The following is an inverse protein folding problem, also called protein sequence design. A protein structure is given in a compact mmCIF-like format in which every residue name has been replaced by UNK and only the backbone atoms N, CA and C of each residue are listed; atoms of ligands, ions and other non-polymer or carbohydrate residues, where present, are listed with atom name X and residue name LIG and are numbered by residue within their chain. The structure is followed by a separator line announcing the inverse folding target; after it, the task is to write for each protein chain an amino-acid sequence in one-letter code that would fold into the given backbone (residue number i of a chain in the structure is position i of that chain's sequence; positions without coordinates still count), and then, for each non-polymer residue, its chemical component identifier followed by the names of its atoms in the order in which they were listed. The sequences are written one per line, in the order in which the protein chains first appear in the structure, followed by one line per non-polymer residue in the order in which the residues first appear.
data_IF_336748766353
#
_entry.id   IF_336748766353
#
_cell.length_a   1.000
_cell.length_b   1.000
_cell.length_c   1.000
_cell.angle_alpha   90.00
_cell.angle_beta   90.00
_cell.angle_gamma   90.00
#
_symmetry.space_group_name_H-M   'P 1'
#
loop_
_entity.id
_entity.type
_entity.pdbx_description
1 polymer ?
#
# COMPACT_ATOMS: atom_id res chain seq x y z
N UNK A 1 23.51 67.04 27.05
CA UNK A 1 22.25 66.53 26.45
C UNK A 1 22.35 66.42 24.80
N UNK A 2 23.59 66.40 24.57
CA UNK A 2 23.76 66.31 22.83
C UNK A 2 23.78 64.94 21.99
N UNK A 3 24.27 64.13 23.14
CA UNK A 3 24.99 62.76 22.17
C UNK A 3 24.43 61.81 21.90
N UNK A 4 23.32 61.62 23.22
CA UNK A 4 22.21 60.51 23.55
C UNK A 4 21.07 60.79 22.57
N UNK A 5 20.67 61.64 22.17
CA UNK A 5 19.64 61.89 21.01
C UNK A 5 19.81 61.26 19.86
N UNK A 6 21.13 61.24 19.42
CA UNK A 6 21.51 61.12 17.94
C UNK A 6 21.73 59.70 18.09
N UNK A 7 21.63 59.27 18.69
CA UNK A 7 21.50 56.75 18.43
C UNK A 7 20.19 56.89 18.67
N UNK A 8 19.53 57.45 19.32
CA UNK A 8 18.15 56.89 19.96
C UNK A 8 17.44 56.83 17.71
N UNK A 9 17.66 58.36 17.34
CA UNK A 9 17.33 58.65 15.88
C UNK A 9 17.37 57.57 14.69
N UNK A 10 19.18 56.91 15.33
CA UNK A 10 19.47 56.17 14.24
C UNK A 10 18.91 54.65 14.62
N UNK A 11 18.56 54.47 15.82
CA UNK A 11 17.96 53.15 15.75
C UNK A 11 16.45 52.89 15.95
N UNK A 12 15.72 54.12 15.64
CA UNK A 12 14.21 54.14 15.13
C UNK A 12 14.21 54.43 13.54
N UNK A 13 15.28 54.32 13.01
CA UNK A 13 15.22 54.85 11.73
C UNK A 13 15.39 53.03 10.93
N UNK A 14 16.12 52.65 11.49
CA UNK A 14 16.34 50.58 11.41
C UNK A 14 15.12 49.66 11.48
N UNK A 15 14.11 49.91 12.29
CA UNK A 15 12.92 49.43 12.02
C UNK A 15 11.90 49.64 11.08
N UNK A 16 12.20 50.34 10.61
CA UNK A 16 10.72 50.54 9.43
C UNK A 16 11.20 50.21 7.77
N UNK A 17 12.41 49.24 7.68
CA UNK A 17 12.33 48.84 6.71
C UNK A 17 11.88 47.14 6.99
N UNK A 18 10.42 46.99 7.22
CA UNK A 18 10.09 45.90 6.93
C UNK A 18 9.28 45.38 5.85
N UNK A 19 10.17 44.81 4.91
CA UNK A 19 10.23 44.42 3.62
C UNK A 19 8.53 43.98 3.47
N UNK A 20 7.85 44.59 2.46
CA UNK A 20 6.31 44.55 2.25
C UNK A 20 6.49 43.01 2.28
N UNK A 21 5.40 42.46 3.40
CA UNK A 21 4.44 40.96 3.54
C UNK A 21 3.69 40.97 2.19
N UNK A 22 4.79 40.32 0.74
CA UNK A 22 3.71 40.28 -0.04
C UNK A 22 3.03 39.03 -0.14
N UNK A 23 1.69 39.10 0.60
CA UNK A 23 0.86 38.79 0.71
C UNK A 23 0.70 38.07 -0.95
N UNK A 24 0.86 36.55 -0.97
CA UNK A 24 0.38 35.73 -2.00
C UNK A 24 -0.79 36.03 -2.23
N UNK A 25 -0.56 36.88 -3.83
CA UNK A 25 -2.48 36.53 -4.56
C UNK A 25 -3.32 35.26 -3.82
N UNK A 26 -4.31 35.55 -3.95
CA UNK A 26 -5.26 34.11 -4.01
C UNK A 26 -5.84 33.90 -5.59
N UNK A 27 -5.70 32.49 -5.66
CA UNK A 27 -6.52 32.01 -7.29
C UNK A 27 -7.58 31.96 -7.07
N UNK A 28 -8.40 32.19 -5.75
CA UNK A 28 -9.62 32.22 -6.10
C UNK A 28 -10.20 33.61 -6.62
N UNK A 29 -10.35 34.31 -7.37
CA UNK A 29 -10.38 35.22 -8.15
C UNK A 29 -10.72 34.89 -9.42
N UNK A 30 -9.56 34.45 -9.84
CA UNK A 30 -9.38 34.03 -11.03
C UNK A 30 -10.23 32.59 -11.77
N UNK A 31 -10.55 31.86 -10.34
CA UNK A 31 -11.82 30.44 -10.59
C UNK A 31 -12.82 31.12 -10.74
N UNK A 32 -13.53 32.28 -9.56
CA UNK A 32 -14.73 32.36 -9.94
C UNK A 32 -15.02 33.42 -11.07
N UNK A 33 -14.64 33.97 -11.57
CA UNK A 33 -14.32 34.55 -12.81
C UNK A 33 -14.08 33.96 -14.31
N UNK A 34 -14.11 32.59 -13.54
CA UNK A 34 -13.44 31.99 -15.33
C UNK A 34 -15.15 30.99 -15.16
N UNK A 35 -15.44 31.02 -16.92
CA UNK A 35 -17.13 30.28 -17.16
C UNK A 35 -16.75 29.52 -17.23
N UNK A 36 -18.40 29.09 -16.82
CA UNK A 36 -18.31 27.23 -17.01
C UNK A 36 -18.10 26.52 -18.12
N UNK A 37 -17.40 25.32 -17.82
CA UNK A 37 -16.40 24.51 -18.85
C UNK A 37 -15.53 25.20 -19.82
N UNK A 38 -15.01 25.86 -19.35
CA UNK A 38 -13.87 26.42 -19.90
C UNK A 38 -12.57 26.24 -18.86
N UNK A 39 -11.04 26.41 -19.63
CA UNK A 39 -10.36 26.15 -18.96
C UNK A 39 -9.82 27.37 -18.68
N UNK A 40 -8.89 27.56 -17.33
CA UNK A 40 -7.99 28.59 -16.13
C UNK A 40 -6.93 28.06 -16.60
N UNK A 41 -6.05 29.05 -17.10
CA UNK A 41 -4.45 28.57 -17.19
C UNK A 41 -3.84 30.23 -16.09
N UNK A 42 -3.65 30.16 -15.14
CA UNK A 42 -2.86 31.09 -14.06
C UNK A 42 -1.77 31.47 -14.79
N UNK A 43 -0.97 32.23 -14.96
CA UNK A 43 0.54 33.01 -15.01
C UNK A 43 1.28 32.14 -13.58
N UNK A 44 2.76 31.83 -14.18
CA UNK A 44 3.21 31.16 -13.23
C UNK A 44 3.26 31.79 -12.15
N UNK A 45 3.81 30.93 -11.17
CA UNK A 45 3.48 31.83 -9.62
C UNK A 45 3.27 30.88 -8.27
N UNK A 46 3.45 31.53 -7.02
CA UNK A 46 2.36 31.24 -5.77
C UNK A 46 1.37 31.87 -5.71
N UNK A 47 0.43 31.13 -5.11
CA UNK A 47 -0.99 31.59 -4.72
C UNK A 47 -1.07 31.25 -3.00
N UNK A 48 -1.91 32.04 -2.47
CA UNK A 48 -2.30 31.73 -1.03
C UNK A 48 -3.87 30.85 -0.91
N UNK A 49 -3.31 29.84 -0.83
CA UNK A 49 -4.16 28.89 -0.62
C UNK A 49 -5.57 29.50 0.82
N UNK A 50 -6.50 28.56 1.13
CA UNK A 50 -7.13 27.74 0.73
C UNK A 50 -7.95 27.80 -0.86
N UNK A 51 -8.39 26.88 -1.80
CA UNK A 51 -9.03 27.25 -3.35
C UNK A 51 -9.98 26.53 -2.95
N UNK A 52 -11.24 26.96 -3.52
CA UNK A 52 -12.25 26.24 -3.68
C UNK A 52 -12.92 25.77 -5.49
N UNK A 53 -13.09 24.78 -5.95
CA UNK A 53 -13.47 25.08 -7.32
C UNK A 53 -14.76 24.14 -6.96
N UNK A 54 -15.59 25.12 -6.62
CA UNK A 54 -17.18 25.37 -6.96
C UNK A 54 -18.10 25.26 -8.13
N UNK A 55 -16.77 24.93 -9.22
CA UNK A 55 -17.78 25.33 -11.21
C UNK A 55 -16.70 24.27 -11.68
N UNK A 56 -17.72 23.59 -12.87
CA UNK A 56 -16.75 22.98 -13.47
C UNK A 56 -16.15 23.65 -14.62
N UNK A 57 -14.86 23.51 -14.23
CA UNK A 57 -13.64 24.23 -14.88
C UNK A 57 -12.85 23.37 -15.41
N UNK A 58 -11.58 23.57 -16.05
CA UNK A 58 -10.18 23.03 -15.95
C UNK A 58 -9.22 24.20 -15.57
N UNK A 59 -8.52 23.55 -14.22
CA UNK A 59 -8.03 24.48 -13.97
C UNK A 59 -6.34 24.22 -15.07
N UNK A 60 -5.24 24.39 -15.15
CA UNK A 60 -4.61 24.14 -15.89
C UNK A 60 -3.60 25.02 -15.32
N UNK A 61 -2.06 24.49 -14.46
CA UNK A 61 -1.01 25.29 -13.84
C UNK A 61 0.17 25.16 -14.79
N UNK A 62 0.24 23.93 -15.82
CA UNK A 62 0.73 24.17 -16.57
C UNK A 62 2.44 23.72 -16.10
N UNK A 63 2.26 22.85 -14.75
CA UNK A 63 3.64 22.59 -14.02
C UNK A 63 4.35 23.91 -13.44
N UNK A 64 3.92 25.34 -13.27
CA UNK A 64 4.03 26.51 -13.18
C UNK A 64 3.92 26.82 -11.91
N UNK A 65 2.30 26.55 -11.71
CA UNK A 65 1.26 27.44 -10.40
C UNK A 65 1.80 26.35 -9.16
N UNK A 66 2.00 27.30 -7.83
CA UNK A 66 1.77 26.61 -6.53
C UNK A 66 1.04 27.17 -5.87
N UNK A 67 0.16 26.41 -5.12
CA UNK A 67 -1.00 26.61 -4.04
C UNK A 67 -0.21 26.51 -2.82
N UNK A 68 -0.19 27.54 -1.68
CA UNK A 68 0.72 27.33 -0.77
C UNK A 68 -0.96 27.60 0.45
N UNK A 69 -0.86 26.49 1.20
CA UNK A 69 -2.27 26.77 2.62
C UNK A 69 -1.60 27.33 3.85
N UNK A 70 -0.65 28.16 4.18
CA UNK A 70 0.23 28.66 4.88
C UNK A 70 0.06 27.73 5.99
N UNK A 71 0.14 26.84 6.04
CA UNK A 71 0.20 25.68 7.50
C UNK A 71 -1.14 25.63 8.01
N UNK A 72 -2.32 26.27 7.36
CA UNK A 72 -3.79 26.12 8.11
C UNK A 72 -4.52 25.15 6.86
N UNK A 73 -5.71 24.22 7.67
CA UNK A 73 -6.78 23.74 6.97
C UNK A 73 -6.46 22.87 5.43
N UNK A 74 -7.08 22.73 4.53
CA UNK A 74 -6.62 21.99 3.15
C UNK A 74 -6.31 23.27 2.19
N UNK A 75 -5.20 22.75 1.24
CA UNK A 75 -4.74 23.24 0.30
C UNK A 75 -5.92 24.25 -0.51
N UNK A 76 -6.58 22.93 -1.23
CA UNK A 76 -7.51 22.83 -2.08
C UNK A 76 -8.50 22.14 -1.96
N UNK A 77 -9.85 22.58 -2.25
CA UNK A 77 -11.27 22.13 -2.11
C UNK A 77 -12.18 21.57 -3.28
N UNK A 78 -12.24 20.72 -3.80
CA UNK A 78 -12.89 20.66 -5.21
C UNK A 78 -14.13 19.89 -4.72
N UNK A 79 -15.41 20.25 -5.14
CA UNK A 79 -17.21 20.29 -4.92
C UNK A 79 -17.85 20.40 -6.28
N UNK A 80 -17.25 20.41 -7.09
CA UNK A 80 -17.45 20.57 -8.47
C UNK A 80 -17.23 19.29 -9.61
N UNK A 81 -18.26 18.69 -9.67
CA UNK A 81 -18.14 17.71 -10.71
C UNK A 81 -17.60 18.25 -12.18
N UNK A 82 -17.57 16.86 -12.44
CA UNK A 82 -16.79 16.89 -14.48
C UNK A 82 -15.48 17.80 -14.57
N UNK A 83 -14.88 17.85 -13.13
CA UNK A 83 -13.49 19.46 -13.11
C UNK A 83 -12.29 18.44 -13.88
N UNK A 84 -11.27 19.03 -14.00
CA UNK A 84 -10.10 18.74 -14.41
C UNK A 84 -9.14 19.70 -13.53
N UNK A 85 -8.48 19.20 -12.66
CA UNK A 85 -7.13 19.57 -12.13
C UNK A 85 -5.55 19.24 -12.82
N UNK A 86 -4.93 19.99 -13.41
CA UNK A 86 -3.62 19.30 -13.40
C UNK A 86 -2.83 20.56 -13.46
N UNK A 87 -1.23 19.47 -13.53
CA UNK A 87 0.21 20.28 -13.29
C UNK A 87 0.05 21.45 -12.14
N UNK A 88 -0.47 21.19 -11.40
CA UNK A 88 -0.37 22.46 -9.66
C UNK A 88 0.79 21.81 -8.88
N UNK A 89 1.03 22.49 -8.35
CA UNK A 89 1.89 22.24 -7.24
C UNK A 89 1.05 22.84 -5.76
N UNK A 90 0.76 21.42 -4.80
CA UNK A 90 -0.16 21.98 -3.54
C UNK A 90 0.86 21.80 -2.19
N UNK A 91 0.87 22.70 -1.29
CA UNK A 91 1.44 22.37 -0.34
C UNK A 91 1.82 22.93 1.14
N UNK A 92 2.01 22.73 1.80
CA UNK A 92 1.47 23.51 3.27
C UNK A 92 0.37 23.69 3.63
N UNK A 93 -0.31 22.44 3.83
CA UNK A 93 -1.68 22.02 4.82
C UNK A 93 -1.65 22.48 6.01
N UNK A 94 -2.61 21.91 6.89
CA UNK A 94 -2.80 22.69 7.96
C UNK A 94 -1.96 21.21 9.10
N UNK A 95 -2.12 20.75 10.52
CA UNK A 95 -2.23 19.78 11.25
C UNK A 95 -3.23 18.90 11.50
N UNK A 96 -4.33 19.35 11.17
CA UNK A 96 -5.63 18.88 12.53
C UNK A 96 -6.02 17.38 11.38
N UNK A 97 -6.06 16.19 12.30
CA UNK A 97 -6.59 14.90 11.96
C UNK A 97 -8.18 15.26 11.79
N UNK A 98 -8.17 15.76 13.05
CA UNK A 98 -10.12 16.17 13.01
C UNK A 98 -10.56 16.75 11.88
N UNK A 99 -10.16 17.35 11.90
CA UNK A 99 -10.58 18.13 10.06
C UNK A 99 -10.38 18.13 8.97
N UNK A 100 -9.11 17.06 9.17
CA UNK A 100 -8.49 16.04 8.11
C UNK A 100 -7.59 17.63 6.77
N UNK A 101 -6.84 17.71 7.60
CA UNK A 101 -6.55 18.75 6.55
C UNK A 101 -5.39 18.60 5.70
N UNK A 102 -5.82 18.79 4.35
CA UNK A 102 -5.24 18.18 3.30
C UNK A 102 -4.84 18.72 2.33
N UNK A 103 -3.90 17.99 1.13
CA UNK A 103 -3.53 18.88 -0.20
C UNK A 103 -4.56 19.41 -1.02
N UNK A 104 -5.69 18.01 -1.17
CA UNK A 104 -6.44 17.91 -1.53
C UNK A 104 -7.87 17.44 -0.88
N UNK A 105 -8.83 17.94 -0.87
CA UNK A 105 -10.45 16.87 -0.28
C UNK A 105 -11.33 17.46 -1.60
N UNK A 106 -11.37 16.40 -1.85
CA UNK A 106 -12.46 15.58 -3.08
C UNK A 106 -13.52 15.58 -2.87
N UNK A 107 -14.44 16.22 -2.97
CA UNK A 107 -16.39 15.97 -2.98
C UNK A 107 -16.76 16.25 -4.08
N UNK A 108 -16.61 15.31 -4.80
CA UNK A 108 -17.29 15.78 -6.38
C UNK A 108 -17.28 14.39 -7.17
N UNK A 109 -18.09 14.36 -8.33
CA UNK A 109 -17.93 12.86 -8.95
C UNK A 109 -17.19 13.40 -10.61
N UNK A 110 -16.33 12.36 -10.84
CA UNK A 110 -15.77 12.25 -12.81
C UNK A 110 -14.81 13.51 -12.56
N UNK A 111 -14.12 13.71 -11.60
CA UNK A 111 -12.83 14.50 -11.80
C UNK A 111 -11.74 13.95 -12.04
N UNK A 112 -11.00 14.82 -12.89
CA UNK A 112 -9.79 14.47 -13.39
C UNK A 112 -8.95 15.15 -12.52
N UNK A 113 -7.98 15.00 -11.97
CA UNK A 113 -7.11 15.23 -10.90
C UNK A 113 -5.49 14.75 -11.34
N UNK A 114 -4.74 15.10 -12.48
CA UNK A 114 -3.55 14.84 -12.75
C UNK A 114 -2.12 15.46 -12.71
N UNK A 115 -1.24 14.87 -13.23
CA UNK A 115 -0.04 15.56 -12.78
C UNK A 115 0.49 16.62 -12.15
N UNK A 116 -0.13 16.52 -10.55
CA UNK A 116 -0.32 17.51 -9.76
C UNK A 116 1.49 16.94 -8.52
N UNK A 117 2.03 17.83 -8.21
CA UNK A 117 2.58 17.20 -7.10
C UNK A 117 2.14 17.74 -5.55
N UNK A 118 2.12 16.76 -4.53
CA UNK A 118 1.69 17.42 -3.35
C UNK A 118 2.31 17.19 -2.54
N UNK A 119 3.10 17.77 -1.74
CA UNK A 119 4.16 17.67 -0.41
C UNK A 119 3.82 18.69 0.46
N UNK A 120 4.63 18.37 1.97
CA UNK A 120 4.55 19.29 3.16
C UNK A 120 3.04 19.07 3.46
N UNK A 121 2.24 17.97 3.42
CA UNK A 121 0.76 18.27 3.23
C UNK A 121 0.35 16.68 4.59
N UNK A 122 -0.55 17.33 5.26
CA UNK A 122 -1.14 16.35 6.16
C UNK A 122 -1.37 15.16 5.91
N UNK A 123 -2.13 15.05 5.36
CA UNK A 123 -3.10 14.15 3.96
C UNK A 123 -2.55 14.48 2.91
N UNK A 124 -2.60 13.70 1.80
CA UNK A 124 -2.42 14.11 0.69
C UNK A 124 -3.30 14.36 0.01
N UNK A 125 -4.71 13.23 -0.27
CA UNK A 125 -5.77 13.45 -1.01
C UNK A 125 -6.41 12.64 -0.59
N UNK A 126 -7.97 13.31 -0.19
CA UNK A 126 -8.75 12.92 0.70
C UNK A 126 -10.36 12.89 -0.27
N UNK A 127 -10.97 11.62 -0.73
CA UNK A 127 -11.78 11.24 -1.63
C UNK A 127 -13.32 10.81 -0.61
N UNK A 128 -13.72 12.24 -0.33
CA UNK A 128 -14.62 12.05 0.49
C UNK A 128 -16.33 11.75 0.06
N UNK A 129 -16.79 10.99 -0.43
CA UNK A 129 -18.25 10.11 -0.95
C UNK A 129 -18.16 10.70 -2.65
N UNK A 130 -16.87 10.39 -3.34
CA UNK A 130 -16.83 10.85 -4.98
C UNK A 130 -16.56 9.47 -5.35
N UNK A 131 -17.23 9.56 -6.52
CA UNK A 131 -16.91 8.14 -7.84
C UNK A 131 -17.00 8.91 -8.96
N UNK A 132 -16.14 8.11 -9.76
CA UNK A 132 -15.93 7.68 -11.19
C UNK A 132 -15.27 8.77 -11.23
N UNK A 133 -13.83 9.25 -10.27
CA UNK A 133 -12.91 9.87 -10.43
C UNK A 133 -11.52 9.27 -10.58
N UNK A 134 -11.04 10.14 -11.47
CA UNK A 134 -9.28 9.70 -12.21
C UNK A 134 -8.47 10.62 -11.43
N UNK A 135 -7.28 9.70 -10.17
CA UNK A 135 -6.31 10.37 -9.69
C UNK A 135 -5.45 9.94 -10.41
N UNK A 136 -4.28 10.39 -11.54
CA UNK A 136 -3.40 10.10 -11.86
C UNK A 136 -1.60 10.60 -12.19
N UNK A 137 -0.75 9.74 -12.00
CA UNK A 137 0.60 10.33 -12.86
C UNK A 137 0.12 12.14 -11.94
N UNK A 138 0.33 11.90 -10.22
CA UNK A 138 0.43 12.30 -9.03
C UNK A 138 1.36 12.39 -8.37
N UNK A 139 2.39 13.11 -7.77
CA UNK A 139 3.76 12.98 -7.21
C UNK A 139 2.99 13.32 -5.53
N UNK A 140 3.21 12.36 -4.59
CA UNK A 140 2.43 12.59 -3.24
C UNK A 140 3.58 12.28 -2.32
N UNK A 141 3.44 12.97 -1.33
CA UNK A 141 4.54 12.81 -0.06
C UNK A 141 3.65 14.00 1.29
N UNK A 142 3.88 13.63 2.32
CA UNK A 142 3.65 14.05 3.30
C UNK A 142 4.57 14.86 4.35
N UNK A 143 3.77 15.20 5.15
CA UNK A 143 5.19 16.44 5.94
C UNK A 143 6.01 15.44 6.74
N UNK A 144 7.50 16.17 6.85
CA UNK A 144 8.77 15.39 7.27
C UNK A 144 8.84 15.32 9.13
N UNK A 145 7.60 14.12 9.37
CA UNK A 145 7.40 13.78 10.62
C UNK A 145 7.54 12.16 10.70
N UNK A 146 7.19 11.57 11.86
CA UNK A 146 7.62 10.03 12.02
C UNK A 146 6.35 9.77 11.65
N UNK A 147 6.31 8.17 10.82
CA UNK A 147 4.94 7.76 9.76
C UNK A 147 3.88 7.77 10.85
N UNK A 148 3.64 7.61 12.15
CA UNK A 148 2.33 7.59 13.01
C UNK A 148 1.70 8.70 13.02
N UNK A 149 2.81 9.67 12.65
CA UNK A 149 2.22 11.46 12.71
C UNK A 149 1.47 11.83 11.48
N UNK A 150 2.07 11.25 10.47
CA UNK A 150 1.26 11.46 9.13
C UNK A 150 -0.06 11.25 8.98
N UNK A 151 -0.76 12.00 7.84
CA UNK A 151 -1.69 11.64 7.61
C UNK A 151 -1.85 10.17 6.27
N UNK A 152 -2.48 10.20 6.01
CA UNK A 152 -2.35 9.22 4.65
C UNK A 152 -2.46 9.42 3.37
N UNK A 153 -1.66 8.97 2.20
CA UNK A 153 -1.77 9.85 1.28
C UNK A 153 -2.65 9.66 0.16
N UNK A 154 -3.55 8.90 -0.04
CA UNK A 154 -4.47 8.86 -0.46
C UNK A 154 -5.54 8.18 0.46
N UNK A 155 -6.87 8.61 0.60
CA UNK A 155 -7.95 8.50 1.45
C UNK A 155 -9.33 8.37 0.53
N UNK A 156 -9.72 6.78 0.28
CA UNK A 156 -11.24 6.84 -0.11
C UNK A 156 -11.83 6.47 1.10
N UNK A 157 -13.21 7.10 1.09
CA UNK A 157 -14.66 7.19 2.42
C UNK A 157 -15.78 7.25 1.01
N UNK A 158 -16.17 5.73 1.35
CA UNK A 158 -17.73 5.96 1.04
C UNK A 158 -17.62 6.12 -0.65
N UNK A 159 -16.44 5.93 -1.49
CA UNK A 159 -16.17 6.08 -2.85
C UNK A 159 -16.21 5.04 -3.78
N UNK A 160 -16.64 5.02 -4.64
CA UNK A 160 -16.94 3.83 -6.05
C UNK A 160 -16.44 4.35 -7.02
N UNK A 161 -15.66 3.54 -7.91
CA UNK A 161 -15.32 3.81 -9.38
C UNK A 161 -14.33 4.41 -9.55
N UNK A 162 -13.21 4.22 -8.40
CA UNK A 162 -12.54 5.83 -8.55
C UNK A 162 -11.28 5.27 -9.44
N UNK A 163 -10.45 5.70 -10.38
CA UNK A 163 -9.27 5.08 -10.74
C UNK A 163 -7.86 5.47 -10.07
N UNK A 164 -7.27 4.95 -9.48
CA UNK A 164 -5.82 5.44 -8.80
C UNK A 164 -4.52 4.96 -9.58
N UNK A 165 -4.28 5.74 -10.63
CA UNK A 165 -3.41 5.27 -11.69
C UNK A 165 -2.01 6.10 -11.82
N UNK A 166 -0.78 5.09 -12.03
CA UNK A 166 0.44 5.71 -12.37
C UNK A 166 0.98 7.02 -11.13
N UNK A 167 0.40 6.62 -9.65
CA UNK A 167 0.86 7.74 -9.36
C UNK A 167 1.99 7.34 -8.25
N UNK A 168 2.86 8.13 -8.06
CA UNK A 168 3.74 8.02 -7.14
C UNK A 168 3.77 8.55 -5.41
N UNK A 169 3.65 7.48 -4.81
CA UNK A 169 3.28 7.78 -3.29
C UNK A 169 3.96 7.26 -2.46
N UNK A 170 4.63 8.55 -1.68
CA UNK A 170 6.34 8.02 -1.37
C UNK A 170 6.14 9.25 0.66
N UNK A 171 6.57 8.24 0.91
CA UNK A 171 6.58 8.64 2.53
C UNK A 171 5.87 9.74 3.23
N UNK A 172 4.51 8.83 2.95
CA UNK A 172 2.97 8.88 3.64
C UNK A 172 3.14 8.00 4.31
N UNK A 173 1.65 7.93 5.48
CA UNK A 173 1.38 7.04 6.14
C UNK A 173 0.39 6.22 5.39
N UNK A 174 -0.89 6.08 4.84
CA UNK A 174 -1.22 4.79 4.06
C UNK A 174 -1.94 5.36 2.77
N UNK A 175 -1.60 4.44 1.74
CA UNK A 175 -3.25 4.30 0.79
C UNK A 175 -4.49 3.64 1.38
N UNK A 176 -5.48 4.19 2.15
CA UNK A 176 -6.54 3.63 2.49
C UNK A 176 -7.86 3.82 1.87
N UNK A 177 -8.49 2.70 1.60
CA UNK A 177 -10.07 2.56 1.58
C UNK A 177 -10.90 1.85 2.41
N UNK A 178 -12.09 2.83 3.02
CA UNK A 178 -12.73 2.76 3.61
C UNK A 178 -14.73 2.71 3.22
N UNK A 179 -15.13 1.45 3.06
CA UNK A 179 -16.57 1.57 2.50
C UNK A 179 -16.20 1.59 1.54
N UNK A 180 -15.52 1.54 0.07
CA UNK A 180 -15.09 1.93 -0.90
C UNK A 180 -15.01 1.05 -1.62
N UNK A 181 -15.95 0.19 -2.37
CA UNK A 181 -16.03 -0.78 -3.41
C UNK A 181 -15.50 -0.14 -4.79
N UNK A 182 -15.02 -1.62 -5.67
CA UNK A 182 -15.32 -1.34 -6.41
C UNK A 182 -13.95 -0.54 -7.69
N UNK A 183 -13.31 0.14 -7.25
CA UNK A 183 -11.79 0.59 -7.49
C UNK A 183 -11.00 0.24 -7.97
N UNK A 184 -9.94 1.13 -9.08
CA UNK A 184 -8.95 0.47 -9.65
C UNK A 184 -7.71 0.86 -9.38
N UNK A 185 -6.97 0.27 -8.55
CA UNK A 185 -5.21 1.03 -8.15
C UNK A 185 -4.63 -0.01 -9.32
N UNK A 186 -3.78 0.88 -10.23
CA UNK A 186 -3.30 0.47 -11.07
C UNK A 186 -2.37 0.87 -11.03
N UNK A 187 -0.76 0.59 -11.55
CA UNK A 187 0.47 1.24 -12.29
C UNK A 187 0.80 2.07 -11.12
N UNK A 188 0.68 1.72 -9.79
CA UNK A 188 0.79 2.76 -8.71
C UNK A 188 2.74 2.64 -7.99
N UNK A 189 3.46 3.56 -8.03
CA UNK A 189 4.49 3.42 -6.85
C UNK A 189 4.25 3.83 -5.59
N UNK A 190 4.50 2.91 -4.52
CA UNK A 190 4.59 2.63 -2.98
C UNK A 190 5.36 2.67 -2.68
N UNK A 191 6.32 3.71 -1.63
CA UNK A 191 7.51 3.40 -1.56
C UNK A 191 7.74 4.39 -0.12
N UNK A 192 8.45 3.73 1.08
CA UNK A 192 8.58 4.21 2.08
C UNK A 192 7.55 4.77 3.02
N UNK A 193 6.85 3.81 2.86
CA UNK A 193 4.99 3.88 3.59
C UNK A 193 5.25 2.94 4.62
N UNK A 194 4.01 3.57 5.80
CA UNK A 194 3.59 2.43 6.93
C UNK A 194 3.18 1.66 6.35
N UNK A 195 1.99 1.27 5.65
CA UNK A 195 1.02 0.71 4.96
C UNK A 195 0.89 1.12 4.21
N UNK A 196 1.23 0.15 2.50
CA UNK A 196 1.05 0.39 1.15
C UNK A 196 -0.52 0.61 0.64
N UNK A 197 -1.16 -0.25 1.40
CA UNK A 197 -2.33 -0.18 0.73
C UNK A 197 -3.84 -1.02 1.89
N UNK A 198 -4.71 -0.43 2.03
CA UNK A 198 -5.32 -1.33 2.85
C UNK A 198 -6.85 -0.90 2.85
N UNK A 199 -7.94 -1.91 2.61
CA UNK A 199 -8.91 -1.92 2.65
C UNK A 199 -9.55 -2.64 3.79
N UNK A 200 -10.78 -1.57 3.86
CA UNK A 200 -11.74 -2.26 5.20
C UNK A 200 -13.14 -1.57 4.63
N UNK A 201 -13.68 -3.10 4.77
CA UNK A 201 -15.43 -3.18 4.14
C UNK A 201 -14.99 -2.50 2.90
N UNK A 202 -14.32 -3.18 2.20
CA UNK A 202 -14.59 -2.62 0.66
C UNK A 202 -13.80 -2.99 -0.77
N UNK A 203 -14.89 -4.20 -0.70
CA UNK A 203 -15.27 -5.55 -1.78
C UNK A 203 -14.78 -4.89 -3.06
N UNK A 204 -14.34 -6.00 -3.93
CA UNK A 204 -14.79 -5.29 -5.52
C UNK A 204 -13.55 -4.80 -5.92
N UNK A 205 -12.33 -4.81 -5.27
CA UNK A 205 -11.09 -3.41 -6.04
C UNK A 205 -10.19 -4.40 -6.73
N UNK A 206 -10.25 -3.95 -7.95
CA UNK A 206 -8.66 -4.43 -8.61
C UNK A 206 -7.72 -3.67 -8.37
N UNK A 207 -6.21 -4.35 -7.90
CA UNK A 207 -5.20 -3.81 -8.11
C UNK A 207 -3.99 -4.62 -8.56
N UNK A 208 -3.60 -3.63 -9.60
CA UNK A 208 -2.79 -4.57 -10.81
C UNK A 208 -1.76 -3.58 -11.27
N UNK A 209 -0.45 -4.44 -11.35
CA UNK A 209 0.80 -3.74 -11.99
C UNK A 209 1.24 -2.26 -11.13
N UNK A 210 1.09 -2.55 -9.88
CA UNK A 210 1.82 -1.63 -9.09
C UNK A 210 3.06 -2.17 -8.42
N UNK A 211 4.05 -1.28 -8.05
CA UNK A 211 5.39 -1.76 -7.61
C UNK A 211 5.39 -1.03 -5.94
N UNK A 212 5.70 -1.78 -5.16
CA UNK A 212 5.57 -1.40 -3.83
C UNK A 212 6.58 -1.99 -3.35
N UNK A 213 7.59 -1.22 -2.57
CA UNK A 213 8.54 -1.47 -1.57
C UNK A 213 9.30 -0.47 -0.83
N UNK A 214 9.73 -1.60 0.18
CA UNK A 214 10.62 -0.69 1.50
C UNK A 214 9.33 0.04 1.99
N UNK A 215 8.14 -0.15 2.09
CA UNK A 215 6.94 0.04 3.34
C UNK A 215 7.07 -0.87 4.56
N UNK A 216 7.01 -0.60 5.55
CA UNK A 216 6.50 -0.99 6.52
C UNK A 216 5.59 -2.37 6.41
N UNK A 217 4.35 -2.43 6.00
CA UNK A 217 3.61 -3.68 5.31
C UNK A 217 3.02 -2.70 4.22
N UNK A 218 2.84 -4.32 3.32
CA UNK A 218 2.54 -4.34 2.10
C UNK A 218 0.50 -4.41 1.91
N UNK A 219 -0.03 -4.94 1.16
CA UNK A 219 -1.20 -4.71 1.13
C UNK A 219 -2.22 -5.81 2.11
N UNK A 220 -2.73 -4.84 3.05
CA UNK A 220 -3.80 -5.04 3.89
C UNK A 220 -5.30 -5.14 3.31
N UNK A 221 -5.75 -6.18 3.37
CA UNK A 221 -7.32 -6.36 3.38
C UNK A 221 -8.34 -6.99 4.76
N UNK A 222 -8.84 -6.23 5.22
CA UNK A 222 -9.69 -6.81 6.36
C UNK A 222 -11.17 -6.27 5.73
N UNK A 223 -12.32 -7.84 5.91
CA UNK A 223 -13.87 -7.78 5.54
C UNK A 223 -13.84 -6.92 4.04
N UNK A 224 -13.07 -7.34 3.08
CA UNK A 224 -12.76 -6.80 1.94
C UNK A 224 -12.87 -8.06 1.25
N UNK A 225 -13.80 -8.53 0.80
CA UNK A 225 -14.04 -9.81 -0.48
C UNK A 225 -13.88 -9.12 -1.81
N UNK A 226 -14.10 -10.37 -2.86
CA UNK A 226 -13.59 -10.26 -3.69
C UNK A 226 -12.63 -9.26 -4.57
N UNK A 227 -11.71 -9.17 -3.71
CA UNK A 227 -10.06 -8.56 -4.29
C UNK A 227 -10.01 -9.19 -5.41
N UNK A 228 -9.43 -8.41 -6.24
CA UNK A 228 -8.30 -8.85 -7.43
C UNK A 228 -7.28 -7.81 -7.75
N UNK A 229 -6.42 -8.74 -6.82
CA UNK A 229 -4.72 -8.63 -6.34
C UNK A 229 -3.57 -9.36 -7.76
N UNK A 230 -3.49 -8.75 -8.40
CA UNK A 230 -2.51 -9.42 -9.72
C UNK A 230 -1.68 -8.46 -10.44
N UNK A 231 -0.74 -9.44 -10.49
CA UNK A 231 1.07 -9.08 -11.82
C UNK A 231 1.60 -7.27 -11.04
N UNK A 232 1.44 -7.79 -9.84
CA UNK A 232 1.63 -6.91 -8.92
C UNK A 232 3.79 -6.97 -7.82
N UNK A 233 4.13 -6.45 -7.88
CA UNK A 233 5.40 -6.45 -7.58
C UNK A 233 5.83 -5.94 -6.38
N UNK A 234 5.68 -6.68 -5.23
CA UNK A 234 6.09 -6.42 -3.72
C UNK A 234 7.15 -7.07 -3.03
N UNK A 235 7.89 -5.87 -2.72
CA UNK A 235 9.66 -6.12 -2.29
C UNK A 235 9.58 -5.39 -0.87
N UNK A 236 10.75 -6.20 -0.45
CA UNK A 236 11.72 -5.59 1.13
C UNK A 236 10.42 -4.92 2.11
N UNK A 237 9.17 -5.80 2.14
CA UNK A 237 8.60 -5.65 3.24
C UNK A 237 9.59 -6.40 4.77
N UNK A 238 10.57 -6.02 5.49
CA UNK A 238 11.41 -6.49 6.01
C UNK A 238 11.41 -6.42 7.58
N UNK A 239 10.16 -5.36 8.38
CA UNK A 239 9.60 -5.50 9.63
C UNK A 239 9.07 -6.51 10.30
N UNK A 240 10.04 -7.08 11.19
CA UNK A 240 8.89 -8.28 12.03
C UNK A 240 7.76 -8.30 12.14
N UNK A 241 7.02 -9.10 11.55
CA UNK A 241 5.69 -9.80 12.16
C UNK A 241 4.59 -8.83 11.01
N UNK A 242 5.33 -7.78 10.00
CA UNK A 242 4.66 -7.75 8.85
C UNK A 242 4.66 -8.63 7.50
N UNK A 243 3.63 -8.26 6.45
CA UNK A 243 3.63 -9.04 5.28
C UNK A 243 3.26 -8.18 4.02
N UNK A 244 4.09 -8.66 3.23
CA UNK A 244 3.98 -8.20 1.68
C UNK A 244 2.08 -8.21 1.57
N UNK A 245 1.60 -9.29 1.97
CA UNK A 245 0.17 -9.47 2.11
C UNK A 245 -0.30 -9.93 2.93
N UNK A 246 -1.79 -9.37 3.36
CA UNK A 246 -2.00 -9.65 4.72
C UNK A 246 -3.59 -9.67 4.69
N UNK A 247 -4.27 -11.18 4.57
CA UNK A 247 -5.60 -10.93 4.07
C UNK A 247 -6.53 -11.60 5.46
N UNK A 248 -7.12 -10.63 5.67
CA UNK A 248 -7.88 -11.26 7.19
C UNK A 248 -9.43 -10.90 6.92
N UNK A 249 -10.12 -12.16 7.32
CA UNK A 249 -11.82 -12.20 7.22
C UNK A 249 -12.32 -11.76 6.18
N UNK A 250 -11.47 -11.90 4.82
CA UNK A 250 -11.78 -11.57 3.60
C UNK A 250 -11.80 -12.98 2.79
N UNK A 251 -13.02 -12.88 1.75
CA UNK A 251 -12.97 -14.01 0.88
C UNK A 251 -13.02 -13.96 -0.68
N UNK A 252 -13.24 -15.08 -1.27
CA UNK A 252 -12.83 -14.83 -2.90
C UNK A 252 -12.22 -13.63 -3.58
N UNK A 253 -11.15 -13.59 -3.12
CA UNK A 253 -9.67 -12.88 -3.63
C UNK A 253 -9.10 -13.86 -4.10
N UNK A 254 -8.50 -13.09 -5.14
CA UNK A 254 -7.71 -13.72 -6.07
C UNK A 254 -6.34 -13.38 -5.83
N UNK A 255 -5.88 -13.87 -5.68
CA UNK A 255 -3.89 -13.56 -5.52
C UNK A 255 -2.85 -14.38 -6.88
N UNK A 256 -2.57 -13.30 -8.02
CA UNK A 256 -2.47 -14.08 -9.34
C UNK A 256 -1.36 -13.67 -9.29
N UNK A 257 -0.07 -14.00 -9.88
CA UNK A 257 1.05 -13.51 -11.05
C UNK A 257 1.66 -12.48 -10.70
N UNK A 258 1.90 -12.55 -9.11
CA UNK A 258 2.64 -11.24 -8.16
C UNK A 258 3.94 -11.74 -8.14
N UNK A 259 5.13 -11.16 -7.87
CA UNK A 259 6.20 -11.10 -7.97
C UNK A 259 6.45 -10.79 -6.36
N UNK A 260 6.39 -11.64 -5.30
CA UNK A 260 6.68 -11.44 -4.07
C UNK A 260 8.11 -11.59 -3.08
N UNK A 261 9.19 -10.48 -3.22
CA UNK A 261 10.22 -10.59 -3.18
C UNK A 261 10.82 -10.27 -1.60
N UNK A 262 11.81 -11.19 -1.48
CA UNK A 262 12.41 -10.21 0.12
C UNK A 262 11.64 -9.75 1.01
N UNK A 263 10.55 -10.30 1.34
CA UNK A 263 9.48 -10.07 2.24
C UNK A 263 10.11 -10.78 3.99
N UNK A 264 9.61 -10.63 4.97
CA UNK A 264 9.38 -11.14 6.29
C UNK A 264 8.29 -12.27 6.07
N UNK A 265 7.60 -11.96 5.73
CA UNK A 265 6.23 -12.89 5.45
C UNK A 265 5.85 -12.25 4.23
N UNK A 266 5.64 -13.14 3.36
CA UNK A 266 5.25 -13.28 1.64
C UNK A 266 3.62 -12.84 1.66
N UNK A 267 2.63 -14.02 1.96
CA UNK A 267 0.83 -14.16 2.52
C UNK A 267 1.11 -14.35 3.48
N UNK A 268 0.20 -13.84 4.77
CA UNK A 268 -0.29 -13.80 5.88
C UNK A 268 -1.75 -14.15 4.92
N UNK A 269 -2.84 -14.88 6.01
CA UNK A 269 -4.26 -15.53 5.51
C UNK A 269 -4.54 -16.36 6.50
N UNK A 270 -6.33 -15.73 7.08
CA UNK A 270 -6.52 -16.67 8.02
C UNK A 270 -7.56 -17.75 7.22
N UNK A 271 -7.69 -19.31 8.24
CA UNK A 271 -8.77 -19.68 7.63
C UNK A 271 -10.02 -19.43 7.01
N UNK A 272 -10.83 -20.01 6.34
CA UNK A 272 -12.05 -19.85 6.08
C UNK A 272 -12.75 -20.14 7.42
N UNK A 273 -13.83 -19.58 8.02
CA UNK A 273 -14.62 -19.61 8.58
C UNK A 273 -15.81 -20.53 8.30
N UNK A 274 -15.95 -20.42 6.18
CA UNK A 274 -17.26 -21.06 5.66
C UNK A 274 -16.54 -21.90 4.69
N UNK A 275 -16.99 -22.55 4.19
CA UNK A 275 -16.52 -23.29 2.36
C UNK A 275 -16.62 -21.97 1.54
N UNK A 276 -17.59 -21.40 1.70
CA UNK A 276 -17.06 -20.16 0.28
C UNK A 276 -16.04 -19.43 0.67
N UNK A 277 -15.77 -19.18 1.59
CA UNK A 277 -14.67 -18.17 2.66
C UNK A 277 -13.16 -18.58 1.72
N UNK A 278 -13.01 -18.60 0.11
CA UNK A 278 -11.94 -19.45 -0.07
C UNK A 278 -11.04 -18.06 -0.55
N UNK A 279 -9.53 -18.44 -1.38
CA UNK A 279 -9.10 -17.58 -1.22
C UNK A 279 -8.31 -18.71 -2.45
N UNK A 280 -7.90 -17.56 -3.96
CA UNK A 280 -7.50 -18.18 -5.11
C UNK A 280 -5.90 -17.69 -4.71
N UNK A 281 -4.70 -18.36 -4.82
CA UNK A 281 -3.81 -17.88 -4.80
C UNK A 281 -3.25 -19.22 -5.70
N UNK A 282 -2.58 -18.15 -7.03
CA UNK A 282 -1.90 -19.16 -8.46
C UNK A 282 -1.07 -18.00 -8.96
N UNK A 283 -0.25 -18.94 -9.41
CA UNK A 283 0.99 -18.33 -11.09
C UNK A 283 1.96 -16.93 -10.16
N UNK A 284 1.79 -17.29 -8.57
CA UNK A 284 2.56 -15.85 -7.73
C UNK A 284 3.77 -17.05 -7.92
N UNK A 285 5.10 -15.89 -7.99
CA UNK A 285 6.35 -16.07 -7.32
C UNK A 285 6.94 -15.49 -6.00
N UNK A 286 7.01 -16.54 -5.34
CA UNK A 286 7.17 -15.65 -3.70
C UNK A 286 9.08 -16.52 -3.74
N UNK A 287 9.81 -15.38 -3.66
CA UNK A 287 11.22 -15.72 -3.75
C UNK A 287 11.81 -14.77 -2.46
N UNK A 288 13.02 -15.57 -1.89
CA UNK A 288 13.81 -15.20 -1.02
C UNK A 288 13.01 -14.34 0.71
N UNK A 289 11.68 -14.97 0.38
CA UNK A 289 10.92 -14.44 1.83
C UNK A 289 11.20 -15.23 2.96
N UNK A 290 11.67 -14.50 4.45
CA UNK A 290 11.68 -15.33 5.74
C UNK A 290 10.73 -16.46 6.04
N UNK A 291 9.12 -16.22 5.30
CA UNK A 291 8.12 -16.99 5.56
C UNK A 291 7.44 -16.86 3.64
N UNK A 292 7.40 -17.43 2.82
CA UNK A 292 6.33 -17.27 1.64
C UNK A 292 5.24 -17.38 2.01
N UNK A 293 4.24 -18.18 2.31
CA UNK A 293 3.09 -18.16 3.17
C UNK A 293 3.10 -18.41 4.90
N UNK A 294 2.28 -17.67 5.01
CA UNK A 294 2.10 -18.24 6.30
C UNK A 294 0.04 -18.20 6.78
N UNK A 295 -0.38 -19.52 7.24
CA UNK A 295 -1.69 -19.59 7.22
C UNK A 295 -2.12 -19.97 8.85
N UNK A 296 -3.04 -19.25 9.00
CA UNK A 296 -3.65 -19.24 10.96
C UNK A 296 -5.16 -19.65 11.03
N UNK A 297 -5.57 -20.10 11.93
CA UNK A 297 -7.19 -20.69 12.32
C UNK A 297 -7.02 -22.10 12.26
N UNK A 298 -8.43 -22.45 11.90
CA UNK A 298 -8.74 -24.14 12.72
C UNK A 298 -9.47 -25.19 11.49
N UNK A 299 -8.82 -24.05 10.08
CA UNK A 299 -9.81 -25.40 9.68
C UNK A 299 -8.53 -25.29 8.30
N UNK A 300 -8.37 -24.20 7.48
CA UNK A 300 -7.35 -23.97 5.84
C UNK A 300 -8.67 -24.31 4.94
N UNK A 301 -8.58 -24.86 3.82
CA UNK A 301 -9.43 -24.31 2.71
C UNK A 301 -8.90 -23.41 1.66
N UNK A 302 -8.25 -22.93 1.43
CA UNK A 302 -8.12 -22.37 0.46
C UNK A 302 -7.14 -23.28 -0.70
N UNK A 303 -7.64 -22.67 -2.09
CA UNK A 303 -7.00 -23.33 -3.23
C UNK A 303 -5.43 -22.13 -3.67
N UNK A 304 -4.10 -23.19 -3.71
CA UNK A 304 -2.99 -22.85 -3.55
C UNK A 304 -2.56 -23.50 -5.09
N UNK A 305 -2.49 -23.18 -6.21
CA UNK A 305 -1.94 -24.06 -7.82
C UNK A 305 -0.78 -23.12 -7.99
N UNK A 306 -0.27 -23.96 -8.79
CA UNK A 306 0.84 -22.92 -10.07
C UNK A 306 1.53 -22.18 -9.37
N UNK A 307 1.81 -22.24 -8.49
CA UNK A 307 2.90 -20.88 -7.33
C UNK A 307 4.22 -21.90 -7.88
N UNK A 308 5.18 -20.36 -7.50
CA UNK A 308 6.76 -20.69 -7.42
C UNK A 308 7.12 -20.53 -6.15
N UNK A 309 8.15 -21.34 -5.35
CA UNK A 309 8.54 -20.93 -3.99
C UNK A 309 10.22 -21.66 -3.92
N UNK A 310 10.61 -20.05 -4.11
CA UNK A 310 11.94 -20.09 -4.79
C UNK A 310 12.89 -19.27 -3.46
N UNK A 311 14.06 -20.66 -3.11
CA UNK A 311 15.01 -19.74 -1.95
C UNK A 311 14.24 -19.11 -0.59
N UNK A 312 13.02 -19.66 -0.45
CA UNK A 312 12.46 -19.10 1.02
C UNK A 312 13.46 -19.36 2.25
N UNK A 313 13.21 -18.97 3.16
CA UNK A 313 13.79 -19.69 4.68
C UNK A 313 12.66 -20.44 4.66
N UNK A 314 11.22 -20.32 4.77
CA UNK A 314 10.19 -20.98 4.73
C UNK A 314 9.13 -21.03 3.85
N UNK A 315 8.88 -22.13 3.12
CA UNK A 315 7.70 -22.10 1.60
C UNK A 315 6.18 -21.44 2.58
N UNK A 316 6.17 -22.64 3.54
CA UNK A 316 4.82 -22.49 4.22
C UNK A 316 5.11 -22.56 6.01
N UNK A 317 4.34 -21.85 6.74
CA UNK A 317 4.25 -21.96 8.19
C UNK A 317 2.92 -21.67 8.50
N UNK A 318 2.31 -22.33 9.74
CA UNK A 318 1.06 -22.41 10.23
C UNK A 318 1.01 -22.06 11.72
N UNK A 319 -0.42 -21.71 12.01
CA UNK A 319 -0.21 -21.66 13.18
C UNK A 319 -0.68 -23.34 14.25
N UNK A 320 -1.20 -23.72 13.36
CA UNK A 320 -1.21 -25.17 13.71
C UNK A 320 -1.53 -26.21 12.12
N UNK A 321 -1.09 -27.35 12.31
CA UNK A 321 -1.30 -28.10 10.89
C UNK A 321 -2.51 -28.67 10.12
N UNK A 322 -3.71 -28.09 11.11
CA UNK A 322 -5.26 -28.22 10.72
C UNK A 322 -5.16 -26.58 9.76
N UNK A 323 -4.17 -25.52 10.07
CA UNK A 323 -4.75 -24.34 9.18
C UNK A 323 -4.52 -24.26 7.80
N UNK A 324 -3.70 -25.34 7.30
CA UNK A 324 -3.29 -25.55 6.03
C UNK A 324 -3.59 -26.99 5.00
N UNK A 325 -3.56 -27.67 6.58
CA UNK A 325 -4.29 -29.21 6.03
C UNK A 325 -5.06 -29.47 5.10
N UNK A 326 -6.05 -28.59 5.13
CA UNK A 326 -7.47 -28.50 3.89
C UNK A 326 -7.31 -27.92 3.19
N UNK A 327 -6.52 -27.21 2.38
CA UNK A 327 -5.83 -26.43 1.22
C UNK A 327 -5.62 -27.55 0.29
N UNK A 328 -6.08 -26.89 -1.12
CA UNK A 328 -5.78 -27.47 -2.22
C UNK A 328 -4.67 -26.83 -2.89
N UNK A 329 -3.50 -28.07 -2.70
CA UNK A 329 -2.37 -27.45 -3.43
C UNK A 329 -2.37 -28.35 -4.65
N UNK A 330 -1.47 -27.73 -5.77
CA UNK A 330 -1.27 -28.35 -6.74
C UNK A 330 -0.12 -27.68 -7.73
N UNK A 331 0.41 -28.57 -8.52
CA UNK A 331 1.15 -28.23 -9.42
C UNK A 331 1.88 -26.63 -9.08
N UNK A 332 2.50 -26.63 -8.03
CA UNK A 332 3.14 -25.86 -7.14
C UNK A 332 4.85 -26.46 -7.65
N UNK A 333 5.48 -25.45 -8.00
CA UNK A 333 6.98 -25.42 -8.35
C UNK A 333 7.73 -25.15 -6.52
N UNK A 334 8.39 -26.39 -6.12
CA UNK A 334 9.32 -25.93 -5.12
C UNK A 334 11.02 -26.43 -5.23
N UNK A 335 11.10 -25.39 -4.74
CA UNK A 335 13.11 -25.42 -4.98
C UNK A 335 13.80 -26.90 -4.51
N UNK A 336 13.04 -26.83 -3.01
CA UNK A 336 13.74 -28.40 -2.44
C UNK A 336 12.72 -29.58 -2.42
N UNK A 337 12.28 -29.76 -3.99
CA UNK A 337 11.04 -31.08 -4.51
C UNK A 337 12.25 -32.27 -4.63
N UNK A 338 12.48 -33.07 -4.15
CA UNK A 338 13.59 -34.43 -3.92
C UNK A 338 12.88 -35.73 -4.88
N UNK A 339 11.52 -35.29 -5.95
CA UNK A 339 10.81 -36.68 -6.14
C UNK A 339 11.64 -36.61 -7.95
N UNK A 340 11.22 -38.00 -8.47
CA UNK A 340 11.83 -37.79 -9.82
C UNK A 340 10.68 -37.28 -10.92
N UNK A 341 11.21 -37.06 -12.04
CA UNK A 341 9.38 -37.39 -13.18
C UNK A 341 10.73 -38.30 -13.84
N UNK A 342 9.56 -39.66 -13.91
CA UNK A 342 10.36 -40.63 -14.95
C UNK A 342 9.20 -40.75 -15.98
N UNK A 343 8.12 -39.64 -16.46
CA UNK A 343 7.76 -40.18 -17.60
C UNK A 343 7.69 -38.97 -18.39
N UNK A 344 8.04 -37.93 -18.18
CA UNK A 344 8.95 -36.66 -18.78
C UNK A 344 7.89 -35.45 -18.83
N UNK A 345 6.66 -35.67 -17.86
CA UNK A 345 5.73 -34.38 -18.41
C UNK A 345 5.61 -33.32 -17.85
N UNK A 346 6.75 -32.86 -16.60
CA UNK A 346 6.89 -31.67 -15.56
C UNK A 346 6.21 -31.97 -14.12
N UNK A 347 5.67 -32.97 -13.99
CA UNK A 347 5.10 -33.28 -13.02
C UNK A 347 6.03 -34.20 -12.36
N UNK A 348 6.19 -34.02 -10.98
CA UNK A 348 7.05 -34.74 -10.04
C UNK A 348 5.87 -36.11 -9.97
N UNK A 349 7.00 -37.74 -9.59
CA UNK A 349 6.00 -38.71 -9.48
C UNK A 349 5.56 -39.21 -7.93
N UNK A 350 5.84 -38.54 -7.31
CA UNK A 350 5.99 -38.65 -5.57
C UNK A 350 4.98 -37.04 -5.31
N UNK A 351 4.66 -37.04 -4.11
CA UNK A 351 3.91 -36.15 -3.52
C UNK A 351 4.94 -35.03 -2.87
N UNK A 352 4.92 -33.42 -2.66
CA UNK A 352 5.54 -32.90 -1.86
C UNK A 352 4.99 -33.18 -0.51
N UNK A 353 5.17 -33.52 0.06
CA UNK A 353 4.61 -33.16 1.26
C UNK A 353 5.50 -32.36 2.84
N UNK A 354 4.64 -31.49 3.36
CA UNK A 354 5.79 -30.53 4.28
C UNK A 354 4.87 -31.33 5.90
N UNK A 355 5.84 -31.34 6.87
CA UNK A 355 6.02 -32.28 8.16
C UNK A 355 5.74 -31.26 9.46
N UNK A 356 5.11 -30.96 10.28
CA UNK A 356 5.63 -30.33 11.34
C UNK A 356 6.33 -31.39 12.52
N UNK A 357 7.24 -30.73 12.72
CA UNK A 357 8.10 -31.93 13.78
C UNK A 357 7.98 -31.18 14.71
N UNK A 358 7.71 -31.99 15.76
CA UNK A 358 7.64 -31.14 17.28
C UNK A 358 8.62 -30.03 18.01
N UNK A 359 9.84 -30.05 17.76
CA UNK A 359 10.81 -28.96 18.24
C UNK A 359 10.82 -27.89 17.38
N UNK A 360 10.12 -27.60 16.44
CA UNK A 360 10.23 -26.04 15.82
C UNK A 360 9.43 -25.41 16.87
N UNK A 361 10.25 -24.86 18.13
CA UNK A 361 10.28 -24.09 19.09
C UNK A 361 10.49 -22.20 18.38
N UNK A 362 11.38 -22.18 17.07
CA UNK A 362 10.48 -20.96 16.52
C UNK A 362 9.90 -20.38 15.30
N UNK A 363 8.80 -21.69 15.62
CA UNK A 363 7.51 -21.49 14.79
C UNK A 363 6.87 -20.02 15.99
N UNK A 364 7.28 -20.86 16.99
CA UNK A 364 6.21 -20.07 18.23
C UNK A 364 7.42 -18.63 19.01
N UNK A 365 8.39 -19.06 18.50
CA UNK A 365 9.21 -17.44 18.85
C UNK A 365 9.90 -17.28 17.78
N UNK A 366 9.49 -15.36 17.58
CA UNK A 366 10.08 -14.87 16.51
C UNK A 366 12.04 -14.18 16.53
N UNK A 367 12.18 -14.70 17.39
CA UNK A 367 13.81 -14.34 18.01
C UNK A 367 14.82 -15.58 17.66
N UNK A 368 14.28 -16.72 17.69
CA UNK A 368 14.91 -17.87 17.46
C UNK A 368 14.96 -18.20 15.90
N UNK A 369 14.04 -17.83 15.04
CA UNK A 369 14.37 -17.55 13.90
C UNK A 369 16.23 -17.72 12.94
N UNK A 370 16.64 -16.42 13.66
CA UNK A 370 17.94 -16.21 13.59
C UNK A 370 19.15 -17.54 13.52
N UNK A 371 18.85 -18.43 14.33
CA UNK A 371 19.53 -20.26 14.50
C UNK A 371 19.25 -20.96 13.04
N UNK A 372 18.60 -20.43 12.51
CA UNK A 372 17.70 -21.69 11.80
C UNK A 372 18.63 -22.04 10.56
N UNK A 373 19.11 -21.35 9.66
CA UNK A 373 20.13 -21.59 8.66
C UNK A 373 22.06 -21.47 9.64
N UNK A 374 21.79 -22.72 10.48
CA UNK A 374 22.81 -22.44 11.23
C UNK A 374 23.16 -24.16 10.98
N UNK A 375 24.55 -24.50 10.83
CA UNK A 375 24.68 -26.01 10.83
C UNK A 375 24.17 -27.00 11.74
N UNK A 376 23.97 -26.56 13.16
CA UNK A 376 23.50 -27.57 14.24
C UNK A 376 22.17 -27.46 14.19
N UNK A 377 21.23 -26.35 13.46
CA UNK A 377 19.68 -26.35 13.07
C UNK A 377 19.67 -27.40 12.20
N UNK A 378 20.49 -27.57 10.99
CA UNK A 378 20.38 -28.22 9.79
C UNK A 378 20.40 -29.51 10.31
N UNK A 379 21.57 -29.73 11.64
CA UNK A 379 21.86 -31.22 11.66
C UNK A 379 20.48 -31.82 13.08
N UNK A 380 20.15 -30.77 13.75
CA UNK A 380 19.03 -31.28 14.14
C UNK A 380 17.85 -31.69 13.33
N UNK A 381 17.63 -30.96 12.44
CA UNK A 381 16.41 -31.21 11.47
C UNK A 381 16.55 -32.56 10.71
N UNK A 382 18.09 -32.68 10.41
CA UNK A 382 18.50 -34.20 9.36
C UNK A 382 18.01 -34.93 10.50
N UNK A 383 18.49 -35.27 11.86
CA UNK A 383 18.31 -36.09 12.80
C UNK A 383 16.46 -35.96 13.08
N UNK A 384 15.83 -35.26 13.01
CA UNK A 384 14.18 -35.54 13.65
C UNK A 384 13.66 -36.14 12.08
N UNK A 385 14.59 -35.85 10.95
CA UNK A 385 13.77 -36.77 10.10
C UNK A 385 14.41 -37.82 9.90
N UNK A 386 15.49 -38.74 10.37
CA UNK A 386 15.53 -39.63 10.41
C UNK A 386 15.30 -40.60 11.85
N UNK A 387 14.97 -40.05 12.92
CA UNK A 387 14.27 -40.69 14.07
C UNK A 387 13.77 -39.81 15.13
N UNK A 388 12.47 -39.39 14.59
CA UNK A 388 11.77 -38.05 15.08
C UNK A 388 10.96 -38.87 16.44
N UNK A 389 10.98 -38.16 18.02
CA UNK A 389 10.42 -38.43 18.89
C UNK A 389 9.25 -38.57 19.08
N UNK A 390 8.34 -38.03 17.90
CA UNK A 390 7.14 -38.06 17.85
C UNK A 390 6.54 -38.00 16.78
N UNK A 391 5.26 -39.19 16.30
CA UNK A 391 5.15 -38.50 14.66
C UNK A 391 4.91 -37.72 14.20
N UNK A 392 5.57 -36.74 13.30
CA UNK A 392 5.12 -35.14 12.74
C UNK A 392 3.90 -35.73 12.33
N UNK A 393 3.66 -34.44 12.04
CA UNK A 393 2.08 -33.89 11.30
C UNK A 393 2.34 -33.48 10.43
N UNK A 394 1.23 -34.04 9.64
CA UNK A 394 1.60 -33.50 8.04
C UNK A 394 0.49 -31.87 8.19
N UNK A 395 1.40 -31.17 7.15
CA UNK A 395 0.60 -29.66 7.36
C UNK A 395 0.04 -29.55 5.75
N UNK A 396 0.63 -30.00 4.77
CA UNK A 396 0.47 -29.47 3.38
C UNK A 396 0.82 -30.98 2.62
N UNK A 397 0.22 -31.38 1.65
CA UNK A 397 0.74 -32.45 0.68
C UNK A 397 0.01 -31.37 -0.36
N UNK A 398 1.02 -31.37 -1.45
CA UNK A 398 1.16 -31.60 -3.35
C UNK A 398 1.68 -32.60 -3.93
N UNK A 399 0.12 -33.20 -4.43
CA UNK A 399 0.08 -34.32 -4.94
C UNK A 399 0.89 -34.75 -6.50
N UNK A 400 0.71 -33.40 -6.68
CA UNK A 400 1.11 -33.06 -8.30
C UNK A 400 2.24 -32.19 -8.65
N UNK A 401 3.28 -31.86 -7.77
CA UNK A 401 4.33 -30.84 -7.62
C UNK A 401 5.48 -31.04 -9.07
N UNK A 402 5.28 -29.53 -9.81
CA UNK A 402 6.29 -29.02 -10.94
C UNK A 402 7.58 -29.46 -11.00
N UNK A 403 8.38 -30.40 -11.36
CA UNK A 403 9.75 -30.61 -11.37
C UNK A 403 10.64 -29.47 -11.79
N UNK A 404 11.73 -29.11 -11.34
CA UNK A 404 12.63 -27.88 -12.03
C UNK A 404 13.02 -27.86 -13.50
#
# INVERSE_FOLDING_TARGET
MTRTLRLTLLLLLGTLLASPAYCQPSLQLYIDLTPLGTTLRPPAGTYSGPIVISRQITLDGQGAVTIDGGGKGTVLTIKADNTVIRGLHLTNSGESHDALDAGLQLKANNVVFEKNTLDNVLFGINIHQGNDNTIRDNRISSKPVVSSLRGEGIRLWNSRNNHIEENEIIGVRDLLLTNSPDNHIIGNRLQNNRISMEFIFSPGNEIRDNHIGNNDTGIVAIYSDELDIRDNRIEHIRNTGSSALAIKESSQVTIANNEIVHNAVGLTANSPVHPENILYIRDNHFTYNNIAIYFYGEKGGHIIHDNHFDSNLTSVAVSAPISARYNDWRNNHWDNYEGFDLDGNNIGDLPHDIYLYADRIWMDRPTTQFFRSTPTMEFIDFIERLAPFSNPELILSDPAPRTP
#
